data_IF_806736451923
#
_entry.id   IF_806736451923
#
_cell.length_a   1.000
_cell.length_b   1.000
_cell.length_c   1.000
_cell.angle_alpha   90.00
_cell.angle_beta   90.00
_cell.angle_gamma   90.00
#
_symmetry.space_group_name_H-M   'P 1'
#
loop_
_entity.id
_entity.type
_entity.pdbx_description
1 polymer ?
#
# COMPACT_ATOMS: atom_id res chain seq x y z
N UNK A 1 25.98 -5.54 76.90
CA UNK A 1 26.90 -4.80 76.19
C UNK A 1 26.59 -4.93 74.69
N UNK A 2 26.07 -4.21 73.76
CA UNK A 2 26.05 -2.67 73.63
C UNK A 2 24.97 -2.66 72.40
N UNK A 3 23.46 -2.27 72.34
CA UNK A 3 23.18 -0.71 72.48
C UNK A 3 23.43 -0.38 71.17
N UNK A 4 22.03 -0.44 70.08
CA UNK A 4 21.60 1.06 69.74
C UNK A 4 21.31 1.39 68.44
N UNK A 5 20.53 1.20 67.90
CA UNK A 5 19.54 2.46 67.01
C UNK A 5 21.03 3.33 65.49
N UNK A 6 20.72 3.24 64.44
CA UNK A 6 20.13 4.61 63.91
C UNK A 6 19.95 4.49 62.51
N UNK A 7 19.28 5.20 62.32
CA UNK A 7 18.10 5.69 60.82
C UNK A 7 18.82 6.06 59.93
N UNK A 8 18.37 5.86 58.45
CA UNK A 8 17.90 7.26 57.43
C UNK A 8 18.09 6.50 56.10
N UNK A 9 16.88 6.74 55.87
CA UNK A 9 16.10 6.54 54.70
C UNK A 9 16.78 8.27 53.86
N UNK A 10 16.32 8.39 52.34
CA UNK A 10 16.99 7.78 51.63
C UNK A 10 17.52 8.63 50.33
N UNK A 11 18.83 8.10 49.53
CA UNK A 11 19.30 8.79 48.48
C UNK A 11 18.83 8.61 46.93
N UNK A 12 18.04 9.24 46.96
CA UNK A 12 17.12 9.01 45.65
C UNK A 12 18.40 9.67 44.44
N UNK A 13 18.82 9.23 44.12
CA UNK A 13 19.70 9.74 43.32
C UNK A 13 18.87 10.00 41.25
N UNK A 14 18.49 10.74 41.36
CA UNK A 14 17.67 11.78 40.00
C UNK A 14 18.09 10.86 38.67
N UNK A 15 18.14 9.93 38.22
CA UNK A 15 18.44 10.03 36.67
C UNK A 15 17.90 10.45 35.87
N UNK A 16 17.79 11.76 35.79
CA UNK A 16 17.29 12.76 34.35
C UNK A 16 17.63 11.82 33.17
N UNK A 17 16.90 10.99 33.25
CA UNK A 17 17.48 9.83 31.50
C UNK A 17 16.78 11.19 30.30
N UNK A 18 17.86 11.86 29.65
CA UNK A 18 17.89 12.12 28.57
C UNK A 18 17.05 11.85 27.13
N UNK A 19 15.67 12.86 27.23
CA UNK A 19 14.47 12.94 26.56
C UNK A 19 15.20 13.31 25.13
N UNK A 20 15.85 12.73 24.25
CA UNK A 20 16.27 12.69 23.24
C UNK A 20 15.07 12.92 22.36
N UNK A 21 14.57 14.19 22.01
CA UNK A 21 13.94 14.80 21.31
C UNK A 21 13.35 13.66 19.75
N UNK A 22 12.56 12.78 19.97
CA UNK A 22 12.08 11.96 18.80
C UNK A 22 11.13 12.98 17.93
N UNK A 23 12.25 13.38 17.39
CA UNK A 23 11.51 14.36 16.26
C UNK A 23 10.92 13.25 15.20
N UNK A 24 9.55 13.77 14.83
CA UNK A 24 8.84 12.27 13.92
C UNK A 24 9.94 12.03 12.64
N UNK A 25 9.83 11.00 12.50
CA UNK A 25 10.02 11.08 10.82
C UNK A 25 10.28 11.19 10.07
N UNK A 26 10.72 12.40 9.07
CA UNK A 26 9.83 13.32 8.43
C UNK A 26 8.79 12.25 7.01
N UNK A 27 7.48 13.27 7.00
CA UNK A 27 7.23 12.33 6.12
C UNK A 27 7.98 12.71 4.53
N UNK A 28 8.40 11.86 3.49
CA UNK A 28 9.03 12.24 2.30
C UNK A 28 8.30 11.12 1.08
N UNK A 29 7.97 11.77 -0.22
CA UNK A 29 7.15 11.85 -1.52
C UNK A 29 8.17 11.78 -2.35
N UNK A 30 8.86 10.86 -2.95
CA UNK A 30 9.57 10.93 -4.73
C UNK A 30 8.47 10.26 -5.42
N UNK A 31 8.26 10.76 -6.79
CA UNK A 31 8.01 10.26 -8.00
C UNK A 31 8.67 10.72 -9.18
N UNK A 32 8.68 9.35 -10.08
CA UNK A 32 9.10 9.68 -11.31
C UNK A 32 8.33 9.46 -12.80
N UNK A 33 8.49 9.65 -13.47
CA UNK A 33 7.60 10.10 -15.37
C UNK A 33 8.83 9.64 -15.95
N UNK A 34 8.40 8.56 -16.46
CA UNK A 34 9.40 8.79 -18.23
C UNK A 34 8.51 8.19 -18.99
N UNK A 35 8.41 9.01 -20.31
CA UNK A 35 8.15 8.37 -22.25
C UNK A 35 8.72 7.98 -22.72
N UNK A 36 8.98 7.04 -23.60
CA UNK A 36 9.31 6.48 -24.20
C UNK A 36 9.02 6.03 -25.74
N UNK A 37 9.52 6.19 -26.96
CA UNK A 37 8.61 5.37 -27.85
C UNK A 37 8.78 3.87 -27.74
N UNK A 38 7.73 3.23 -28.29
CA UNK A 38 7.47 1.64 -27.59
C UNK A 38 7.62 0.93 -29.36
N UNK A 39 8.49 0.01 -29.70
CA UNK A 39 8.21 -1.10 -30.72
C UNK A 39 6.77 -1.05 -31.73
N UNK A 40 5.71 -0.75 -31.61
CA UNK A 40 5.25 -0.51 -32.58
C UNK A 40 5.23 0.79 -33.25
N UNK A 41 5.94 1.70 -32.99
CA UNK A 41 5.86 2.98 -33.38
C UNK A 41 5.18 4.00 -32.86
N UNK A 42 5.01 3.93 -31.55
CA UNK A 42 3.81 4.16 -30.51
C UNK A 42 4.70 4.76 -29.51
N UNK A 43 4.16 5.20 -27.93
CA UNK A 43 4.53 5.59 -26.66
C UNK A 43 4.29 4.98 -25.53
N UNK A 44 5.05 4.51 -24.68
CA UNK A 44 4.92 3.97 -23.66
C UNK A 44 5.54 5.26 -22.38
N UNK A 45 4.16 5.49 -21.62
CA UNK A 45 4.67 5.80 -20.33
C UNK A 45 5.12 5.47 -19.23
N UNK A 46 6.06 5.72 -18.53
CA UNK A 46 6.21 4.50 -17.31
C UNK A 46 6.34 5.92 -15.98
N UNK A 47 5.33 5.28 -14.75
CA UNK A 47 5.23 6.56 -14.03
C UNK A 47 5.47 5.72 -12.37
N UNK A 48 5.94 5.87 -11.71
CA UNK A 48 6.18 5.71 -10.39
C UNK A 48 6.63 6.30 -8.96
N UNK A 49 5.81 6.05 -7.93
CA UNK A 49 5.84 7.02 -6.32
C UNK A 49 5.84 6.19 -5.30
N UNK A 50 6.56 6.51 -4.61
CA UNK A 50 6.43 6.35 -3.16
C UNK A 50 6.46 7.46 -1.55
N UNK A 51 6.19 7.18 -1.09
CA UNK A 51 5.53 8.16 -0.14
C UNK A 51 6.05 7.21 1.33
N UNK A 52 6.77 7.73 1.87
CA UNK A 52 6.73 7.83 3.81
C UNK A 52 6.09 8.74 4.39
N UNK A 53 4.84 7.67 5.04
CA UNK A 53 4.69 8.74 6.55
C UNK A 53 5.18 8.79 7.82
N UNK A 54 4.54 9.91 8.56
CA UNK A 54 5.16 10.54 10.05
C UNK A 54 5.53 9.44 11.16
N UNK A 55 4.46 8.77 10.76
CA UNK A 55 4.11 7.15 11.67
C UNK A 55 4.78 5.59 11.21
N UNK A 56 5.51 5.69 9.94
CA UNK A 56 6.75 4.57 9.28
C UNK A 56 5.65 3.93 8.69
N UNK A 57 3.92 4.41 8.47
CA UNK A 57 3.74 3.96 7.43
C UNK A 57 4.37 4.40 5.97
N UNK A 58 3.82 3.28 4.53
CA UNK A 58 4.78 3.48 3.33
C UNK A 58 3.54 3.10 2.16
N UNK A 59 3.57 4.04 1.65
CA UNK A 59 2.72 3.67 -0.04
C UNK A 59 3.79 3.67 -1.25
N UNK A 60 3.12 2.68 -2.14
CA UNK A 60 4.00 2.60 -3.40
C UNK A 60 3.05 2.58 -4.26
N UNK A 61 3.24 3.01 -5.92
CA UNK A 61 2.61 2.92 -7.07
C UNK A 61 3.53 3.24 -7.67
N UNK A 62 3.18 2.22 -9.03
CA UNK A 62 3.57 2.12 -10.45
C UNK A 62 2.84 1.85 -11.28
N UNK A 63 2.93 2.48 -12.67
CA UNK A 63 2.13 1.95 -13.80
C UNK A 63 3.22 2.27 -15.14
N UNK A 64 2.35 1.00 -16.05
CA UNK A 64 2.86 1.41 -17.45
C UNK A 64 1.85 2.02 -18.33
N UNK A 65 1.92 2.62 -19.30
CA UNK A 65 0.42 3.15 -20.65
C UNK A 65 1.57 3.32 -21.66
N UNK A 66 1.17 2.41 -22.85
CA UNK A 66 1.07 1.97 -23.97
C UNK A 66 -0.07 2.41 -24.89
N UNK A 67 0.30 3.47 -26.02
CA UNK A 67 -0.29 3.75 -26.92
C UNK A 67 0.18 3.74 -27.99
N UNK A 68 -0.44 2.98 -28.89
CA UNK A 68 -0.29 2.19 -30.83
C UNK A 68 -0.62 3.33 -31.77
N UNK A 69 0.08 3.79 -32.77
CA UNK A 69 -0.59 4.18 -33.93
C UNK A 69 -1.78 3.90 -34.14
N UNK A 70 -2.46 2.53 -34.01
CA UNK A 70 -3.51 1.95 -34.23
C UNK A 70 -5.24 2.26 -33.55
N UNK A 71 -3.83 3.04 -32.62
CA UNK A 71 -5.24 3.31 -31.47
C UNK A 71 -5.18 2.58 -30.14
N UNK A 72 -5.03 1.47 -30.42
CA UNK A 72 -4.63 0.34 -29.46
C UNK A 72 -3.79 0.90 -27.91
N UNK A 73 -4.20 0.58 -27.02
CA UNK A 73 -4.05 1.19 -25.64
C UNK A 73 -3.90 -0.01 -24.70
N UNK A 74 -2.88 0.23 -24.17
CA UNK A 74 -2.41 -0.76 -23.06
C UNK A 74 -2.11 -0.32 -21.36
N UNK A 75 -2.47 -0.42 -20.39
CA UNK A 75 -2.11 -0.43 -19.32
C UNK A 75 -1.69 -1.29 -18.05
N UNK A 76 -0.98 -1.56 -17.30
CA UNK A 76 -0.66 -1.97 -15.93
C UNK A 76 0.04 -1.17 -14.78
N UNK A 77 -0.75 -1.54 -13.91
CA UNK A 77 -0.43 -1.01 -12.55
C UNK A 77 -0.32 -1.78 -11.51
N UNK A 78 0.33 -1.49 -10.12
CA UNK A 78 0.47 -2.10 -9.07
C UNK A 78 0.40 -0.95 -8.08
N UNK A 79 0.10 -1.52 -6.65
CA UNK A 79 0.18 -0.49 -5.91
C UNK A 79 0.43 -1.07 -4.46
N UNK A 80 1.44 -0.90 -3.72
CA UNK A 80 1.17 -1.16 -1.91
C UNK A 80 0.93 -0.39 -0.95
N UNK A 81 0.77 -0.78 -0.13
CA UNK A 81 0.42 0.82 1.25
C UNK A 81 0.65 -0.44 2.65
N UNK A 82 1.26 0.19 3.67
CA UNK A 82 0.98 -0.68 4.74
C UNK A 82 1.01 0.42 5.87
N UNK A 83 1.02 0.33 6.75
CA UNK A 83 1.15 1.16 8.77
C UNK A 83 0.01 0.99 9.43
N UNK A 84 0.02 1.71 10.57
CA UNK A 84 -0.49 0.78 11.64
C UNK A 84 -2.15 0.81 11.74
N UNK A 85 -2.52 0.74 10.59
CA UNK A 85 -4.10 0.36 10.29
C UNK A 85 -4.28 -0.64 9.54
N UNK A 86 -3.04 -1.13 8.95
CA UNK A 86 -3.19 -2.55 7.78
C UNK A 86 -2.39 -2.42 6.93
N UNK A 87 -2.09 -3.07 6.05
CA UNK A 87 -1.76 -3.02 4.49
C UNK A 87 -3.16 -3.00 3.43
N UNK A 88 -2.26 -2.96 2.16
CA UNK A 88 -3.02 -3.19 1.30
C UNK A 88 -1.77 -3.12 -0.18
N UNK A 89 -2.22 -4.08 -1.05
CA UNK A 89 -1.99 -4.31 -2.48
C UNK A 89 -2.66 -4.83 -3.54
N UNK A 90 -2.66 -4.49 -4.64
CA UNK A 90 -3.65 -4.09 -5.58
C UNK A 90 -2.70 -3.85 -7.04
N UNK A 91 -3.04 -4.88 -7.83
CA UNK A 91 -2.48 -4.57 -9.10
C UNK A 91 -3.67 -5.04 -10.29
N UNK A 92 -3.44 -4.26 -11.37
CA UNK A 92 -4.37 -4.57 -12.28
C UNK A 92 -4.26 -3.68 -13.64
N UNK A 93 -4.72 -4.00 -14.57
CA UNK A 93 -4.76 -4.06 -16.24
C UNK A 93 -5.79 -3.37 -17.01
N UNK A 94 -5.50 -2.38 -18.05
CA UNK A 94 -6.67 -2.45 -18.86
C UNK A 94 -5.81 -2.47 -19.99
N UNK A 95 -6.65 -2.97 -21.02
CA UNK A 95 -6.64 -2.50 -22.60
C UNK A 95 -7.67 -1.93 -23.45
N UNK A 96 -6.76 -1.75 -24.43
CA UNK A 96 -7.86 -1.37 -25.17
C UNK A 96 -7.98 -1.57 -27.02
N UNK A 97 -8.49 -2.71 -27.60
CA UNK A 97 -7.87 -2.77 -29.03
C UNK A 97 -8.12 -1.35 -29.69
N UNK A 98 -7.74 -1.23 -30.96
CA UNK A 98 -7.86 -0.34 -32.14
C UNK A 98 -9.24 -0.16 -32.29
N UNK A 99 -10.32 -1.09 -32.33
CA UNK A 99 -11.84 -0.74 -32.42
C UNK A 99 -12.58 -0.38 -31.31
N UNK A 100 -11.94 0.13 -30.15
CA UNK A 100 -12.12 0.40 -29.09
C UNK A 100 -12.85 -0.40 -28.24
N UNK A 101 -12.62 -1.97 -27.91
CA UNK A 101 -13.10 -2.44 -27.07
C UNK A 101 -12.35 -2.27 -25.96
N UNK A 102 -12.69 -2.33 -24.94
CA UNK A 102 -12.27 -2.16 -23.26
C UNK A 102 -12.13 -3.50 -22.98
N UNK A 103 -11.10 -4.19 -22.38
CA UNK A 103 -11.03 -5.33 -21.19
C UNK A 103 -9.81 -4.71 -20.19
N UNK A 104 -10.46 -5.07 -18.85
CA UNK A 104 -10.04 -4.44 -17.88
C UNK A 104 -9.62 -5.66 -16.04
N UNK A 105 -8.85 -5.77 -15.58
CA UNK A 105 -9.31 -6.23 -14.21
C UNK A 105 -7.91 -5.74 -13.42
N UNK A 106 -8.93 -6.10 -12.03
CA UNK A 106 -8.13 -5.40 -10.78
C UNK A 106 -8.28 -6.39 -10.05
N UNK A 107 -7.20 -6.60 -8.99
CA UNK A 107 -7.05 -7.86 -8.13
C UNK A 107 -6.77 -6.96 -6.66
N UNK A 108 -7.47 -6.83 -5.65
CA UNK A 108 -6.89 -5.88 -3.89
C UNK A 108 -6.98 -7.30 -3.06
N UNK A 109 -5.81 -6.89 -2.31
CA UNK A 109 -6.00 -7.56 -0.86
C UNK A 109 -5.26 -6.18 0.05
N UNK A 110 -6.75 -6.28 0.92
CA UNK A 110 -6.29 -5.25 2.21
C UNK A 110 -6.48 -5.92 3.18
N UNK A 111 -5.73 -6.03 4.26
CA UNK A 111 -5.93 -6.20 5.65
C UNK A 111 -5.59 -5.62 6.60
N UNK A 112 -6.49 -5.93 8.06
CA UNK A 112 -6.41 -4.68 9.03
C UNK A 112 -5.37 -5.57 9.89
N UNK A 113 -4.26 -4.27 10.52
CA UNK A 113 -3.59 -4.78 11.79
C UNK A 113 -4.12 -4.66 12.54
N UNK A 114 -5.99 -4.46 13.06
CA UNK A 114 -6.60 -4.28 14.29
C UNK A 114 -6.69 -5.90 14.63
N UNK A 115 -7.42 -6.12 13.44
CA UNK A 115 -8.70 -7.84 13.53
C UNK A 115 -7.85 -8.85 13.07
N UNK A 116 -6.76 -8.47 11.72
CA UNK A 116 -6.03 -9.57 11.43
C UNK A 116 -7.02 -9.97 10.12
N UNK A 117 -7.84 -9.42 10.00
CA UNK A 117 -8.99 -9.70 9.08
C UNK A 117 -8.31 -9.29 7.87
N UNK A 118 -8.33 -10.01 6.41
CA UNK A 118 -8.22 -9.67 5.31
C UNK A 118 -9.57 -9.25 4.25
N UNK A 119 -9.34 -8.82 3.36
CA UNK A 119 -10.33 -8.85 2.10
C UNK A 119 -9.92 -9.29 1.02
N UNK A 120 -10.00 -9.92 -0.12
CA UNK A 120 -9.32 -10.21 -1.51
C UNK A 120 -10.46 -9.89 -2.20
N UNK A 121 -10.26 -8.96 -3.33
CA UNK A 121 -11.41 -8.43 -4.01
C UNK A 121 -10.74 -8.68 -5.62
N UNK A 122 -11.47 -9.12 -6.53
CA UNK A 122 -11.55 -8.77 -7.59
C UNK A 122 -12.47 -8.37 -8.67
N UNK A 123 -12.42 -7.14 -9.68
CA UNK A 123 -13.00 -6.77 -10.59
C UNK A 123 -12.63 -6.90 -11.41
N UNK A 124 -13.78 -7.23 -12.82
CA UNK A 124 -13.29 -7.40 -14.48
C UNK A 124 -14.22 -6.54 -15.01
N UNK A 125 -14.05 -5.92 -16.19
CA UNK A 125 -14.78 -5.09 -16.92
C UNK A 125 -14.56 -5.75 -18.29
N UNK A 126 -15.39 -5.66 -19.23
CA UNK A 126 -15.81 -5.88 -20.44
C UNK A 126 -16.49 -5.24 -21.45
N UNK A 127 -15.96 -4.38 -22.74
CA UNK A 127 -16.77 -3.65 -23.62
C UNK A 127 -18.69 -4.43 -23.76
N UNK A 128 -18.58 -6.41 -24.07
CA UNK A 128 -19.90 -6.55 -23.81
C UNK A 128 -20.40 -7.52 -22.32
N UNK A 129 -19.64 -7.69 -21.58
CA UNK A 129 -19.52 -8.07 -20.48
C UNK A 129 -20.12 -7.16 -19.01
N UNK A 130 -20.12 -6.24 -19.25
CA UNK A 130 -20.57 -5.15 -18.41
C UNK A 130 -19.05 -5.38 -17.32
N UNK A 131 -19.24 -4.67 -15.73
CA UNK A 131 -18.57 -4.99 -14.50
C UNK A 131 -18.75 -6.56 -13.84
N UNK A 132 -18.17 -6.83 -13.36
CA UNK A 132 -18.51 -7.79 -12.41
C UNK A 132 -16.92 -7.74 -11.55
N UNK A 133 -17.81 -7.95 -10.02
CA UNK A 133 -16.51 -7.58 -8.60
C UNK A 133 -17.26 -8.72 -7.64
N UNK A 134 -16.16 -9.57 -7.62
CA UNK A 134 -16.42 -10.13 -6.38
C UNK A 134 -15.07 -10.35 -5.51
N UNK A 135 -15.50 -10.13 -3.83
CA UNK A 135 -14.99 -10.58 -2.71
C UNK A 135 -15.30 -11.10 -1.53
N UNK A 136 -13.70 -11.92 -1.18
CA UNK A 136 -14.12 -12.54 0.20
C UNK A 136 -13.22 -12.41 0.85
N UNK A 137 -13.93 -12.48 2.17
CA UNK A 137 -13.52 -12.13 3.33
C UNK A 137 -12.74 -13.01 4.24
N UNK A 138 -11.38 -12.89 5.09
CA UNK A 138 -11.10 -13.72 5.49
C UNK A 138 -10.86 -13.13 7.27
N UNK A 139 -10.98 -14.35 8.46
CA UNK A 139 -10.42 -13.98 9.68
C UNK A 139 -8.51 -13.61 10.01
N UNK A 140 -7.88 -13.57 10.54
CA UNK A 140 -6.77 -13.82 10.91
C UNK A 140 -6.27 -15.25 10.56
N UNK A 141 -7.37 -16.26 11.16
CA UNK A 141 -6.79 -17.85 11.05
C UNK A 141 -7.12 -18.02 9.73
N UNK A 142 -7.49 -17.15 8.67
CA UNK A 142 -7.28 -17.67 7.37
C UNK A 142 -9.11 -18.26 7.12
N UNK A 143 -9.93 -18.32 8.26
CA UNK A 143 -11.61 -19.00 8.09
C UNK A 143 -12.35 -18.33 7.02
N UNK A 144 -13.09 -18.34 6.04
CA UNK A 144 -13.76 -17.72 5.26
C UNK A 144 -15.24 -16.38 6.08
N UNK A 145 -15.08 -15.52 6.53
CA UNK A 145 -16.17 -14.74 6.93
C UNK A 145 -17.02 -13.63 5.98
N UNK A 146 -17.87 -13.25 6.36
CA UNK A 146 -19.06 -12.46 5.89
C UNK A 146 -18.23 -11.21 5.42
N UNK A 147 -17.97 -10.63 4.73
CA UNK A 147 -17.55 -9.03 4.21
C UNK A 147 -18.80 -8.28 4.98
N UNK A 148 -18.19 -7.11 5.72
CA UNK A 148 -18.95 -6.54 6.85
C UNK A 148 -18.12 -4.77 6.43
#
# INVERSE_FOLDING_TARGET
>A
MNHILSLSTPCVLSAALLAAGFTPADAEAGSRRVVRPNAAGGTTATAAGAWHGPNGGYALRAGATSVNPDGSASHRSGLSAAGSRGSVQSSGSATRDASGQVTQSRSSVATSATTGNSVHSSTSYGTGSGVTHTATCYSASGAVIACR
#
